data_IF_037874308937
#
_entry.id   IF_037874308937
#
_cell.length_a   1.000
_cell.length_b   1.000
_cell.length_c   1.000
_cell.angle_alpha   90.00
_cell.angle_beta   90.00
_cell.angle_gamma   90.00
#
_symmetry.space_group_name_H-M   'P 1'
#
loop_
_entity.id
_entity.type
_entity.pdbx_description
1 polymer ?
#
# COMPACT_ATOMS: atom_id res chain seq x y z
N UNK A 1 1.98 15.60 -20.06
CA UNK A 1 1.28 14.99 -18.91
C UNK A 1 -0.09 16.11 -18.03
N UNK A 2 -1.03 17.01 -18.61
CA UNK A 2 -1.65 17.71 -17.55
C UNK A 2 -2.96 16.84 -17.29
N UNK A 3 -3.37 15.75 -17.65
CA UNK A 3 -4.88 14.73 -17.33
C UNK A 3 -3.98 14.20 -16.97
N UNK A 4 -4.80 14.01 -15.12
CA UNK A 4 -4.89 12.25 -14.68
C UNK A 4 -6.11 11.87 -15.65
N UNK A 5 -5.78 10.80 -16.63
CA UNK A 5 -6.39 9.90 -17.22
C UNK A 5 -6.93 9.35 -15.92
N UNK A 6 -8.66 8.93 -15.63
CA UNK A 6 -9.01 7.89 -14.54
C UNK A 6 -8.65 6.65 -15.28
N UNK A 7 -8.02 6.26 -15.08
CA UNK A 7 -7.33 4.86 -15.33
C UNK A 7 -8.30 4.15 -14.03
N UNK A 8 -8.66 2.92 -14.85
CA UNK A 8 -9.66 1.72 -13.86
C UNK A 8 -9.07 1.44 -12.62
N UNK A 9 -7.21 1.58 -13.46
CA UNK A 9 -6.39 0.78 -11.89
C UNK A 9 -5.75 2.05 -11.17
N UNK A 10 -5.97 3.31 -10.59
CA UNK A 10 -5.99 4.10 -9.57
C UNK A 10 -4.89 5.46 -11.09
N UNK A 11 -4.27 6.56 -10.00
CA UNK A 11 -3.82 7.63 -9.87
C UNK A 11 -1.76 7.50 -9.90
N UNK A 12 -1.46 6.24 -10.27
CA UNK A 12 -0.05 6.28 -10.01
C UNK A 12 0.63 7.26 -11.03
N UNK A 13 0.26 8.17 -11.76
CA UNK A 13 0.43 9.04 -12.61
C UNK A 13 0.88 9.99 -11.45
N UNK A 14 0.16 10.68 -10.71
CA UNK A 14 0.68 11.84 -9.83
C UNK A 14 2.04 11.22 -8.82
N UNK A 15 2.55 9.76 -8.24
CA UNK A 15 3.73 9.74 -7.84
C UNK A 15 4.82 9.71 -8.82
N UNK A 16 4.24 9.39 -10.33
CA UNK A 16 5.72 9.36 -11.34
C UNK A 16 6.05 10.76 -11.43
N UNK A 17 4.89 11.25 -11.61
CA UNK A 17 5.30 13.01 -12.54
C UNK A 17 6.44 13.56 -11.69
N UNK A 18 6.78 13.63 -10.17
CA UNK A 18 8.15 14.61 -9.72
C UNK A 18 9.29 13.82 -10.37
N UNK A 19 9.34 12.60 -9.38
CA UNK A 19 10.82 11.74 -10.17
C UNK A 19 10.95 11.53 -11.22
N UNK A 20 10.12 11.48 -12.51
CA UNK A 20 10.41 11.64 -14.20
C UNK A 20 10.73 12.95 -14.06
N UNK A 21 10.33 13.79 -13.82
CA UNK A 21 10.52 15.32 -13.98
C UNK A 21 12.15 15.82 -13.74
N UNK A 22 12.53 15.14 -12.47
CA UNK A 22 13.76 15.48 -12.05
C UNK A 22 15.28 14.29 -12.55
N UNK A 23 14.64 13.28 -12.86
CA UNK A 23 15.68 12.10 -13.52
C UNK A 23 15.68 12.65 -15.27
N UNK A 24 14.41 13.54 -15.66
CA UNK A 24 14.52 13.97 -17.58
C UNK A 24 13.39 13.59 -18.40
N UNK A 25 12.68 12.69 -17.85
CA UNK A 25 11.45 11.78 -18.36
C UNK A 25 11.51 10.97 -19.42
N UNK A 26 12.43 10.37 -19.83
CA UNK A 26 12.84 9.36 -20.70
C UNK A 26 12.27 8.45 -20.26
N UNK A 27 12.02 7.24 -21.50
CA UNK A 27 11.63 5.53 -21.43
C UNK A 27 12.71 5.32 -20.25
N UNK A 28 13.87 5.17 -20.62
CA UNK A 28 14.90 4.55 -19.58
C UNK A 28 15.17 5.02 -18.32
N UNK A 29 14.68 6.42 -17.91
CA UNK A 29 14.18 6.96 -16.56
C UNK A 29 12.78 6.08 -16.27
N UNK A 30 11.88 6.29 -16.72
CA UNK A 30 10.60 5.03 -16.50
C UNK A 30 11.10 3.83 -16.28
N UNK A 31 11.78 3.00 -16.45
CA UNK A 31 12.09 1.62 -16.34
C UNK A 31 13.04 1.91 -15.32
N UNK A 32 14.13 2.62 -14.79
CA UNK A 32 14.58 2.76 -13.92
C UNK A 32 13.95 3.15 -12.39
N UNK A 33 13.01 3.83 -12.70
CA UNK A 33 11.94 4.37 -11.67
C UNK A 33 11.08 2.64 -11.62
N UNK A 34 10.55 2.05 -12.08
CA UNK A 34 10.07 1.21 -11.82
C UNK A 34 10.98 -0.04 -11.53
N UNK A 35 12.06 -0.18 -11.70
CA UNK A 35 12.96 -0.86 -10.98
C UNK A 35 13.74 -0.65 -9.78
N UNK A 36 13.52 0.45 -8.96
CA UNK A 36 13.70 0.95 -8.10
C UNK A 36 12.64 0.26 -6.93
N UNK A 37 11.34 1.10 -7.50
CA UNK A 37 9.88 0.61 -7.03
C UNK A 37 9.76 -1.12 -6.82
N UNK A 38 10.43 -2.01 -7.92
CA UNK A 38 10.15 -3.02 -7.18
C UNK A 38 11.23 -3.56 -6.78
N UNK A 39 12.59 -3.21 -6.59
CA UNK A 39 13.71 -3.44 -5.48
C UNK A 39 13.02 -3.05 -4.10
N UNK A 40 11.97 -2.43 -3.80
CA UNK A 40 11.93 -1.45 -2.53
C UNK A 40 10.65 -2.60 -2.35
N UNK A 41 9.74 -2.57 -3.52
CA UNK A 41 9.05 -4.31 -2.99
C UNK A 41 9.87 -4.96 -2.56
N UNK A 42 10.81 -6.08 -2.53
CA UNK A 42 11.12 -7.33 -2.05
C UNK A 42 12.02 -6.61 -1.09
N UNK A 43 12.49 -5.49 -0.61
CA UNK A 43 13.40 -5.07 0.37
C UNK A 43 11.84 -4.93 0.98
N UNK A 44 10.91 -4.54 1.59
CA UNK A 44 9.97 -4.54 1.97
C UNK A 44 9.24 -5.63 2.75
N UNK A 45 8.93 -7.10 1.47
CA UNK A 45 8.44 -8.26 2.09
C UNK A 45 9.84 -8.82 3.15
N UNK A 46 10.88 -8.75 2.50
CA UNK A 46 12.15 -9.26 3.31
C UNK A 46 12.08 -8.34 4.83
N UNK A 47 11.79 -7.39 4.48
CA UNK A 47 11.86 -6.97 6.08
C UNK A 47 10.60 -7.41 7.16
N UNK A 48 9.70 -7.42 6.43
CA UNK A 48 8.46 -7.96 7.12
C UNK A 48 8.73 -9.44 7.70
N UNK A 49 9.32 -10.24 6.67
CA UNK A 49 9.51 -11.82 7.04
C UNK A 49 10.50 -11.63 8.06
N UNK A 50 11.78 -10.82 8.23
CA UNK A 50 12.47 -10.79 8.97
C UNK A 50 12.02 -10.22 10.16
N UNK A 51 11.26 -9.12 10.60
CA UNK A 51 10.04 -8.81 11.79
C UNK A 51 9.49 -10.02 12.34
N UNK A 52 9.09 -10.31 11.58
CA UNK A 52 8.00 -11.56 11.99
C UNK A 52 8.28 -12.87 12.63
N UNK A 53 9.80 -13.64 11.69
CA UNK A 53 9.54 -15.14 12.07
C UNK A 53 11.34 -14.77 12.53
N UNK A 54 11.30 -15.53 13.61
CA UNK A 54 12.53 -16.17 14.63
C UNK A 54 13.52 -16.87 13.94
N UNK A 55 13.13 -17.80 13.27
CA UNK A 55 13.90 -18.98 12.69
C UNK A 55 14.32 -18.72 11.55
N UNK A 56 15.55 -18.52 11.67
CA UNK A 56 16.72 -18.44 10.15
C UNK A 56 16.32 -19.42 8.96
N UNK A 57 16.37 -20.76 9.45
CA UNK A 57 15.90 -21.64 8.01
C UNK A 57 14.52 -21.10 7.24
N UNK A 58 13.46 -20.61 8.28
CA UNK A 58 11.80 -20.37 7.98
C UNK A 58 12.12 -19.04 6.99
N UNK A 59 12.99 -17.90 7.20
CA UNK A 59 13.70 -16.89 6.97
C UNK A 59 14.06 -17.44 5.68
N UNK A 60 15.13 -17.82 5.15
CA UNK A 60 15.95 -18.52 3.82
C UNK A 60 14.45 -18.99 2.78
N UNK A 61 13.67 -19.91 3.70
CA UNK A 61 12.39 -20.37 2.95
C UNK A 61 11.86 -19.45 2.59
N UNK A 62 11.45 -18.70 3.42
CA UNK A 62 10.73 -17.38 3.17
C UNK A 62 11.04 -16.58 2.23
N UNK A 63 12.63 -16.49 2.27
CA UNK A 63 12.99 -15.26 1.30
C UNK A 63 13.00 -15.82 -0.31
N UNK A 64 13.17 -17.23 -0.61
CA UNK A 64 13.03 -18.26 -1.00
C UNK A 64 11.99 -17.95 -2.34
N UNK A 65 10.89 -18.26 -1.19
CA UNK A 65 9.41 -18.31 -1.57
C UNK A 65 8.91 -16.82 -2.17
N UNK A 66 9.92 -15.72 -1.49
CA UNK A 66 9.56 -14.20 -2.32
C UNK A 66 10.34 -14.07 -3.75
N UNK A 67 11.19 -14.90 -3.80
CA UNK A 67 12.16 -14.55 -5.29
C UNK A 67 11.87 -15.27 -6.15
N UNK A 68 11.54 -16.11 -5.86
CA UNK A 68 11.05 -17.66 -7.16
C UNK A 68 9.83 -17.11 -8.12
N UNK A 69 9.24 -16.69 -7.55
CA UNK A 69 7.72 -16.58 -8.33
C UNK A 69 8.17 -15.10 -9.26
N UNK A 70 9.08 -14.39 -9.15
CA UNK A 70 9.29 -13.49 -10.17
C UNK A 70 10.43 -13.99 -10.83
N UNK A 71 11.66 -14.97 -10.70
CA UNK A 71 12.60 -15.48 -11.34
C UNK A 71 11.84 -16.49 -12.55
N UNK A 72 10.66 -17.24 -12.14
CA UNK A 72 9.90 -18.05 -13.22
C UNK A 72 9.39 -17.21 -13.49
N UNK A 73 8.80 -15.50 -13.79
CA UNK A 73 8.05 -15.30 -14.73
C UNK A 73 8.79 -14.46 -15.79
N UNK A 74 8.38 -15.00 -16.73
CA UNK A 74 9.42 -15.16 -18.65
C UNK A 74 8.81 -13.39 -18.63
N UNK A 75 9.64 -12.65 -19.54
CA UNK A 75 9.97 -12.03 -20.00
C UNK A 75 8.74 -11.72 -20.89
N UNK A 76 7.61 -10.75 -20.84
CA UNK A 76 6.31 -10.60 -21.16
C UNK A 76 5.04 -10.60 -20.26
N UNK A 77 5.91 -10.11 -19.02
CA UNK A 77 4.81 -10.01 -18.06
C UNK A 77 4.19 -8.20 -17.94
N UNK A 78 3.13 -8.30 -17.96
CA UNK A 78 2.05 -7.25 -17.18
C UNK A 78 2.74 -6.23 -16.50
N UNK A 79 3.33 -5.12 -17.09
CA UNK A 79 3.74 -4.40 -16.25
C UNK A 79 2.66 -3.21 -15.40
N UNK A 80 1.55 -4.04 -15.41
CA UNK A 80 0.63 -3.46 -14.35
C UNK A 80 0.82 -4.35 -12.91
N UNK A 81 1.15 -5.37 -13.06
CA UNK A 81 1.08 -6.41 -12.00
C UNK A 81 2.59 -6.20 -11.37
N UNK A 82 3.61 -5.98 -11.65
CA UNK A 82 4.47 -5.95 -10.81
C UNK A 82 5.66 -5.03 -11.42
N UNK A 83 6.03 -3.82 -10.58
CA UNK A 83 5.39 -3.32 -9.49
C UNK A 83 4.33 -3.03 -8.62
N UNK A 84 3.63 -2.51 -8.98
CA UNK A 84 2.26 -1.85 -9.52
C UNK A 84 1.54 -1.79 -8.16
N UNK A 85 1.06 -3.35 -8.26
CA UNK A 85 0.46 -3.78 -7.87
C UNK A 85 0.44 -4.37 -6.06
N UNK A 86 1.42 -4.09 -6.00
CA UNK A 86 2.61 -4.96 -4.97
C UNK A 86 2.67 -4.17 -4.05
N UNK A 87 3.63 -2.83 -4.42
CA UNK A 87 4.45 -2.11 -3.43
C UNK A 87 3.55 -1.79 -2.64
N UNK A 88 2.69 -1.31 -2.16
CA UNK A 88 1.70 -0.84 -1.22
C UNK A 88 1.02 -1.63 -0.28
N UNK A 89 0.95 -3.36 -0.87
CA UNK A 89 0.56 -4.00 -0.21
C UNK A 89 2.15 -4.85 0.66
N UNK A 90 3.26 -4.95 -0.10
CA UNK A 90 4.68 -5.02 0.89
C UNK A 90 5.09 -4.17 1.49
N UNK A 91 4.59 -2.78 1.32
CA UNK A 91 4.97 -1.66 2.78
C UNK A 91 3.67 -1.73 3.78
N UNK A 92 2.59 -2.36 3.43
CA UNK A 92 1.58 -2.34 4.38
C UNK A 92 2.14 -3.34 5.52
N UNK A 93 2.40 -4.82 4.78
CA UNK A 93 2.89 -5.74 5.33
C UNK A 93 4.22 -5.70 6.12
N UNK A 94 4.95 -4.52 5.64
CA UNK A 94 6.36 -4.38 6.58
C UNK A 94 5.90 -3.46 7.51
N UNK A 95 5.03 -2.84 7.40
CA UNK A 95 4.67 -1.28 8.51
C UNK A 95 4.00 -1.99 9.76
N UNK A 96 2.92 -3.44 8.91
CA UNK A 96 2.33 -4.23 10.10
C UNK A 96 3.44 -5.03 11.31
N UNK A 97 4.30 -5.49 10.42
CA UNK A 97 5.50 -6.64 11.08
C UNK A 97 5.84 -5.66 11.76
N UNK A 98 6.36 -4.19 11.61
CA UNK A 98 7.29 -2.85 12.12
C UNK A 98 6.56 -2.89 13.44
N UNK A 99 5.15 -2.36 13.45
CA UNK A 99 4.50 -2.27 14.33
C UNK A 99 4.48 -3.73 15.47
N UNK A 100 4.17 -5.05 14.96
CA UNK A 100 4.35 -5.81 16.12
C UNK A 100 5.61 -6.23 16.70
N UNK A 101 6.86 -6.05 15.96
CA UNK A 101 8.32 -6.38 16.37
C UNK A 101 8.11 -5.49 17.01
N UNK A 102 8.00 -4.06 17.48
CA UNK A 102 8.66 -2.99 17.74
C UNK A 102 7.61 -2.16 19.29
N UNK A 103 6.53 -3.55 19.66
CA UNK A 103 5.38 -3.12 19.75
C UNK A 103 4.57 -1.83 19.81
N UNK A 104 4.94 -1.17 18.43
CA UNK A 104 3.99 0.44 18.06
C UNK A 104 3.17 0.43 17.92
N UNK A 105 1.93 0.11 18.87
CA UNK A 105 0.11 -0.22 18.47
C UNK A 105 -0.34 0.74 18.94
N UNK A 106 -0.30 2.13 18.93
CA UNK A 106 -1.20 3.18 19.25
C UNK A 106 -2.00 4.15 17.96
N UNK A 107 -2.45 4.73 18.83
CA UNK A 107 -3.16 5.91 18.10
C UNK A 107 -2.47 6.08 16.71
N UNK A 108 -1.44 6.78 16.90
CA UNK A 108 -0.73 7.16 15.75
C UNK A 108 -0.32 6.41 14.64
N UNK A 109 0.21 5.09 14.70
CA UNK A 109 0.60 3.62 14.35
C UNK A 109 -1.14 3.98 13.15
N UNK A 110 -1.88 3.73 14.71
CA UNK A 110 -3.46 3.64 13.59
C UNK A 110 -3.92 4.40 12.68
N UNK A 111 -3.10 5.74 12.74
CA UNK A 111 -3.83 6.98 11.44
C UNK A 111 -2.65 6.58 10.67
N UNK A 112 -1.96 6.59 10.70
CA UNK A 112 -0.27 6.03 9.79
C UNK A 112 -0.74 4.89 8.96
N UNK A 113 -1.21 4.13 9.08
CA UNK A 113 -1.55 2.91 8.43
C UNK A 113 -3.20 3.48 8.01
N UNK A 114 -3.64 3.93 8.35
CA UNK A 114 -4.83 4.41 6.88
C UNK A 114 -4.48 5.44 5.95
N UNK A 115 -3.21 6.39 6.29
CA UNK A 115 -2.64 7.46 5.70
C UNK A 115 -1.73 6.23 4.80
N UNK A 116 -1.54 5.30 5.14
CA UNK A 116 -0.56 4.35 3.80
C UNK A 116 -1.68 4.28 3.24
N UNK A 117 -2.68 3.20 3.55
CA UNK A 117 -4.11 2.84 2.76
C UNK A 117 -4.92 3.66 1.68
N UNK A 118 -4.62 5.16 2.13
CA UNK A 118 -4.71 6.16 1.39
C UNK A 118 -4.08 6.27 -0.28
N UNK A 119 -2.72 6.59 0.70
CA UNK A 119 -1.57 6.69 -0.41
C UNK A 119 -1.58 5.36 -1.34
N UNK A 120 -2.31 3.81 -1.25
CA UNK A 120 -2.06 2.99 -1.90
C UNK A 120 -3.28 3.00 -3.03
N UNK A 121 -4.71 3.82 -2.51
CA UNK A 121 -5.47 4.26 -2.98
C UNK A 121 -5.89 5.14 -4.37
N UNK A 122 -4.44 6.06 -3.98
CA UNK A 122 -3.99 7.00 -4.89
C UNK A 122 -3.37 5.94 -6.03
N UNK A 123 -2.28 5.15 -5.50
CA UNK A 123 -1.49 4.62 -6.59
C UNK A 123 -2.15 3.59 -7.21
N UNK A 124 -3.00 2.65 -6.63
CA UNK A 124 -4.00 1.81 -7.62
C UNK A 124 -5.31 1.26 -6.61
N UNK A 125 -6.90 1.41 -7.51
CA UNK A 125 -7.93 1.36 -5.96
C UNK A 125 -7.89 -0.16 -5.23
N UNK A 126 -7.56 -1.03 -6.13
CA UNK A 126 -7.49 -2.53 -6.10
C UNK A 126 -6.25 -2.42 -4.97
N UNK A 127 -5.17 -2.14 -4.69
CA UNK A 127 -4.06 -2.12 -3.52
C UNK A 127 -4.72 -1.56 -2.33
N UNK A 128 -5.00 -0.45 -2.97
CA UNK A 128 -6.06 0.32 -1.86
C UNK A 128 -6.70 -0.03 -0.91
N UNK A 129 -7.90 -0.44 -1.38
CA UNK A 129 -8.97 -1.47 -0.78
C UNK A 129 -8.31 -2.57 0.11
N UNK A 130 -7.13 -3.72 -0.69
CA UNK A 130 -6.49 -4.44 -0.03
C UNK A 130 -5.86 -4.24 1.42
N UNK A 131 -4.90 -3.16 1.11
CA UNK A 131 -4.29 -2.35 2.63
C UNK A 131 -5.06 -1.74 3.20
N UNK A 132 -6.72 -1.49 3.13
CA UNK A 132 -7.15 -0.60 4.38
C UNK A 132 -8.03 -1.78 4.91
N UNK A 133 -8.69 -2.92 4.04
CA UNK A 133 -9.24 -3.88 4.61
C UNK A 133 -8.18 -5.12 5.73
N UNK A 134 -6.70 -4.92 5.46
CA UNK A 134 -5.62 -5.86 6.07
C UNK A 134 -5.59 -5.26 7.19
N UNK A 135 -5.19 -3.74 6.80
CA UNK A 135 -5.27 -3.19 8.24
C UNK A 135 -6.21 -2.85 9.23
N UNK A 136 -7.62 -2.53 8.89
CA UNK A 136 -8.65 -3.02 9.54
C UNK A 136 -8.48 -4.14 10.38
N UNK A 137 -8.46 -5.34 9.32
CA UNK A 137 -8.47 -7.18 10.09
C UNK A 137 -7.59 -6.81 11.09
N UNK A 138 -6.21 -6.06 11.02
CA UNK A 138 -5.30 -6.44 11.94
C UNK A 138 -5.58 -5.84 13.05
N UNK A 139 -5.74 -4.70 13.10
CA UNK A 139 -6.71 -4.50 15.03
C UNK A 139 -7.78 -4.70 15.25
N UNK A 140 -8.80 -5.29 14.11
CA UNK A 140 -9.50 -6.12 14.70
C UNK A 140 -9.36 -7.58 15.35
N UNK A 141 -8.73 -8.18 14.87
CA UNK A 141 -8.07 -9.26 15.54
C UNK A 141 -7.21 -8.69 16.64
N UNK A 142 -6.51 -8.05 16.32
CA UNK A 142 -5.79 -7.66 17.61
C UNK A 142 -6.79 -7.57 18.76
N UNK A 143 -7.59 -6.85 18.73
CA UNK A 143 -8.69 -6.03 19.80
C UNK A 143 -9.42 -7.51 20.42
N UNK A 144 -9.78 -8.46 19.63
CA UNK A 144 -10.12 -9.96 19.25
C UNK A 144 -9.03 -10.35 20.68
N UNK A 145 -7.85 -10.47 20.30
CA UNK A 145 -7.12 -11.58 21.46
C UNK A 145 -6.74 -10.81 22.59
N UNK A 146 -6.99 -9.52 22.52
CA UNK A 146 -6.80 -8.68 24.25
C UNK A 146 -7.92 -9.66 25.14
N UNK A 147 -8.79 -10.56 24.74
CA UNK A 147 -9.23 -11.03 26.02
C UNK A 147 -10.74 -10.65 26.00
N UNK A 148 -11.59 -11.13 26.81
CA UNK A 148 -12.84 -11.06 27.16
C UNK A 148 -13.58 -9.47 27.05
N UNK A 149 -14.05 -9.44 25.92
CA UNK A 149 -14.02 -8.21 25.69
C UNK A 149 -16.02 -8.40 25.62
N UNK A 150 -16.67 -7.22 25.53
CA UNK A 150 -18.47 -6.46 25.77
C UNK A 150 -18.31 -6.49 24.31
N UNK A 151 -19.32 -7.28 23.53
CA UNK A 151 -20.02 -7.26 22.50
C UNK A 151 -20.41 -5.59 21.90
N UNK A 152 -20.53 -5.09 22.89
CA UNK A 152 -20.44 -3.61 22.42
C UNK A 152 -19.31 -2.60 22.11
N UNK A 153 -18.44 -3.40 22.64
CA UNK A 153 -16.60 -2.50 22.36
C UNK A 153 -16.38 -3.27 21.20
N UNK A 154 -16.18 -4.43 21.12
CA UNK A 154 -15.95 -4.93 20.00
C UNK A 154 -16.98 -4.59 17.82
N UNK A 155 -18.29 -4.10 18.36
CA UNK A 155 -18.63 -3.14 17.02
C UNK A 155 -18.03 -1.94 17.51
N UNK A 156 -18.09 -1.10 18.38
CA UNK A 156 -18.02 -0.43 18.08
C UNK A 156 -16.28 -0.08 17.52
N UNK A 157 -15.57 -0.93 18.11
CA UNK A 157 -14.08 -1.36 16.95
C UNK A 157 -14.33 -1.62 15.54
N UNK A 158 -15.48 -2.41 15.54
CA UNK A 158 -15.64 -2.55 13.76
C UNK A 158 -16.35 -1.53 12.92
N UNK A 159 -16.55 -0.63 13.78
CA UNK A 159 -17.65 0.82 13.19
C UNK A 159 -16.51 1.50 12.94
N UNK A 160 -15.72 1.93 14.17
CA UNK A 160 -14.47 3.04 14.38
C UNK A 160 -13.42 2.30 12.64
N UNK A 161 -13.15 1.08 12.56
CA UNK A 161 -11.99 0.67 11.18
C UNK A 161 -13.02 0.93 10.43
N UNK A 162 -13.89 0.58 9.91
CA UNK A 162 -14.94 0.62 8.49
C UNK A 162 -14.47 2.08 8.53
N UNK A 163 -15.27 2.66 9.54
CA UNK A 163 -14.72 4.60 8.73
C UNK A 163 -13.75 4.80 8.36
N UNK A 164 -12.35 4.05 9.48
CA UNK A 164 -11.29 4.65 9.31
C UNK A 164 -11.01 4.47 7.18
N UNK A 165 -11.72 3.00 6.92
CA UNK A 165 -11.46 2.56 5.67
C UNK A 165 -12.14 3.89 4.85
N UNK A 166 -13.54 4.44 5.05
CA UNK A 166 -14.04 5.22 4.46
C UNK A 166 -13.19 6.35 4.05
N UNK A 167 -12.45 6.96 5.17
CA UNK A 167 -12.26 8.23 5.29
C UNK A 167 -10.78 7.94 4.33
N UNK A 168 -10.20 6.78 4.69
CA UNK A 168 -9.15 6.59 3.39
C UNK A 168 -8.93 6.64 1.84
N UNK A 169 -10.91 6.01 1.47
CA UNK A 169 -10.94 6.36 0.09
C UNK A 169 -11.32 7.94 -0.16
N UNK A 170 -11.91 8.36 0.74
CA UNK A 170 -12.35 9.83 0.87
C UNK A 170 -11.57 10.84 0.34
N UNK A 171 -10.46 10.50 1.35
CA UNK A 171 -8.91 11.25 1.39
C UNK A 171 -8.73 11.49 0.03
N UNK A 172 -7.63 10.31 -0.29
CA UNK A 172 -7.94 9.71 -1.63
C UNK A 172 -8.43 10.47 -2.47
N UNK A 173 -10.08 10.37 -3.19
CA UNK A 173 -10.62 11.28 -3.73
C UNK A 173 -10.45 12.71 -3.53
N UNK A 174 -10.66 13.23 -2.57
CA UNK A 174 -10.44 14.55 -2.32
C UNK A 174 -8.61 15.01 -2.52
N UNK A 175 -7.84 13.96 -2.60
CA UNK A 175 -6.43 14.44 -3.45
C UNK A 175 -6.56 14.91 -4.61
N UNK A 176 -7.34 13.72 -4.88
CA UNK A 176 -7.26 13.78 -6.89
C UNK A 176 -8.14 15.12 -7.32
N UNK A 177 -9.36 15.48 -6.47
CA UNK A 177 -10.31 16.39 -6.94
C UNK A 177 -9.32 17.55 -6.75
N UNK A 178 -8.26 18.18 -5.92
CA UNK A 178 -8.06 18.88 -5.52
C UNK A 178 -6.44 19.50 -6.70
N UNK A 179 -5.79 17.89 -7.12
CA UNK A 179 -5.03 17.95 -8.42
C UNK A 179 -5.50 18.39 -9.14
N UNK A 180 -6.46 18.09 -9.58
CA UNK A 180 -7.07 18.29 -10.89
C UNK A 180 -7.45 20.00 -10.92
N UNK A 181 -8.04 20.17 -9.60
CA UNK A 181 -8.64 21.91 -9.65
C UNK A 181 -7.14 22.93 -9.91
N UNK A 182 -6.02 22.01 -9.39
CA UNK A 182 -4.60 23.11 -9.36
C UNK A 182 -4.06 22.82 -10.82
N UNK A 183 -4.24 21.73 -11.41
CA UNK A 183 -3.52 21.44 -12.45
C UNK A 183 -4.26 21.73 -13.71
N UNK A 184 -5.16 22.78 -13.59
CA UNK A 184 -6.33 23.50 -14.45
C UNK A 184 -7.40 22.04 -15.50
N UNK A 185 -7.77 20.81 -14.71
CA UNK A 185 -8.08 19.49 -15.45
C UNK A 185 -9.40 20.21 -15.11
N UNK A 186 -10.38 19.33 -16.05
CA UNK A 186 -11.75 19.48 -15.36
C UNK A 186 -11.91 18.38 -14.54
N UNK A 187 -12.71 18.50 -13.51
CA UNK A 187 -13.50 17.49 -12.51
C UNK A 187 -14.26 16.91 -13.22
N UNK A 188 -13.83 15.51 -13.10
CA UNK A 188 -14.49 14.82 -13.81
C UNK A 188 -15.47 14.00 -12.47
N UNK A 189 -17.13 14.50 -12.90
CA UNK A 189 -17.77 14.08 -11.68
C UNK A 189 -17.66 12.59 -11.99
N UNK A 190 -17.70 11.64 -10.88
CA UNK A 190 -18.15 10.43 -11.01
C UNK A 190 -19.97 9.81 -10.55
#
# INVERSE_FOLDING_TARGET
YTELTTSIYGHYGIFYKFPLKILGGDLIDFILLNSIIGGLCFLAMFLALYFIVKNDLLRILGSVAITLPILSMRSGNYWQLWPHRIIFMSLMLCFMAFCVRFRKLNRITCILGYLLAMAATLWNTESGLFCAVAWAGFWILRHLCQGKQKLSEMLLCIIGHLFGIVLSFLGAWGIVECYNLFSGGTVQRI
#
